data_IF_466281976242
#
_entry.id   IF_466281976242
#
_cell.length_a   1.000
_cell.length_b   1.000
_cell.length_c   1.000
_cell.angle_alpha   90.00
_cell.angle_beta   90.00
_cell.angle_gamma   90.00
#
_symmetry.space_group_name_H-M   'P 1'
#
loop_
_entity.id
_entity.type
_entity.pdbx_description
1 polymer ?
#
# COMPACT_ATOMS: atom_id res chain seq x y z
N UNK A 1 -8.92 -10.65 2.38
CA UNK A 1 -7.72 -10.05 3.07
C UNK A 1 -6.94 -9.84 1.35
N UNK A 2 -7.27 -8.80 1.37
CA UNK A 2 -6.54 -8.55 -0.55
C UNK A 2 -5.16 -7.89 -0.08
N UNK A 3 -4.44 -8.71 -0.84
CA UNK A 3 -3.04 -8.72 -0.63
C UNK A 3 -1.86 -7.93 -1.50
N UNK A 4 -1.69 -6.73 -1.21
CA UNK A 4 -0.80 -5.60 -1.76
C UNK A 4 0.41 -6.69 -2.45
N UNK A 5 0.39 -6.69 -3.66
CA UNK A 5 1.85 -7.59 -4.00
C UNK A 5 3.08 -5.89 -4.04
N UNK A 6 3.86 -6.93 -2.71
CA UNK A 6 5.12 -5.82 -2.16
C UNK A 6 6.18 -6.41 -3.33
N UNK A 7 6.78 -7.71 -4.14
CA UNK A 7 7.40 -8.48 -4.91
C UNK A 7 8.36 -7.69 -5.82
N UNK A 8 7.33 -6.46 -6.26
CA UNK A 8 7.97 -5.73 -7.50
C UNK A 8 9.06 -4.67 -6.57
N UNK A 9 10.39 -4.74 -7.41
CA UNK A 9 11.53 -3.89 -6.92
C UNK A 9 10.82 -1.84 -7.34
N UNK A 10 9.71 -2.17 -8.07
CA UNK A 10 9.46 -0.30 -8.16
C UNK A 10 8.84 0.08 -6.48
N UNK A 11 8.27 -0.80 -5.72
CA UNK A 11 7.48 -0.43 -4.41
C UNK A 11 8.62 0.00 -3.57
N UNK A 12 10.15 -0.11 -4.15
CA UNK A 12 11.17 0.37 -3.16
C UNK A 12 12.02 1.79 -3.73
N UNK A 13 11.60 2.64 -3.25
CA UNK A 13 12.13 3.83 -4.00
C UNK A 13 13.66 4.25 -2.92
N UNK A 14 14.58 4.02 -4.24
CA UNK A 14 15.87 4.46 -3.50
C UNK A 14 16.36 5.69 -3.28
N UNK A 15 15.90 6.59 -3.96
CA UNK A 15 16.20 7.49 -4.01
C UNK A 15 15.68 8.67 -3.07
N UNK A 16 15.44 7.88 -1.82
CA UNK A 16 14.95 9.06 -0.62
C UNK A 16 13.40 8.00 -0.36
N UNK A 17 13.47 8.37 1.44
CA UNK A 17 12.12 8.04 2.18
C UNK A 17 10.99 9.72 1.94
N UNK A 18 10.05 9.17 1.74
CA UNK A 18 8.91 10.31 1.94
C UNK A 18 7.92 10.03 2.76
N UNK A 19 7.47 10.90 3.34
CA UNK A 19 6.27 10.78 4.27
C UNK A 19 4.93 9.62 3.92
N UNK A 20 4.49 8.95 4.42
CA UNK A 20 3.69 8.21 4.37
C UNK A 20 2.40 8.80 4.82
N UNK A 21 1.18 8.47 3.59
CA UNK A 21 0.28 9.12 3.18
C UNK A 21 -0.69 8.68 4.51
N UNK A 22 -0.39 7.67 4.92
CA UNK A 22 -1.05 7.29 6.46
C UNK A 22 -0.36 7.63 7.84
N UNK A 23 0.24 7.53 8.09
CA UNK A 23 0.89 7.48 9.45
C UNK A 23 2.19 8.93 9.79
N UNK A 24 1.88 9.62 8.49
CA UNK A 24 3.19 10.67 7.87
C UNK A 24 4.59 9.99 8.39
N UNK A 25 4.76 8.91 8.77
CA UNK A 25 6.32 8.75 8.90
C UNK A 25 7.32 8.31 7.82
N UNK A 26 8.38 8.83 7.82
CA UNK A 26 9.13 8.31 6.61
C UNK A 26 9.47 6.67 6.22
N UNK A 27 9.14 6.49 4.66
CA UNK A 27 8.96 5.38 4.47
C UNK A 27 9.42 5.42 2.48
N UNK A 28 10.36 4.43 2.73
CA UNK A 28 10.74 4.06 1.43
C UNK A 28 10.08 3.09 0.29
N UNK A 29 9.13 3.07 0.97
CA UNK A 29 8.41 2.38 -0.04
C UNK A 29 6.61 3.09 -0.79
N UNK A 30 6.68 2.35 -1.35
CA UNK A 30 5.74 2.87 -2.46
C UNK A 30 4.53 1.67 -2.76
N UNK A 31 3.13 2.47 -2.62
CA UNK A 31 1.84 1.54 -2.79
C UNK A 31 2.20 1.20 -4.69
N UNK A 32 1.20 0.39 -5.06
CA UNK A 32 1.29 -0.20 -6.37
C UNK A 32 1.25 1.18 -7.29
N UNK A 33 0.47 2.20 -6.58
CA UNK A 33 -0.04 3.91 -7.36
C UNK A 33 1.18 4.46 -7.43
N UNK A 34 2.60 4.25 -6.28
CA UNK A 34 3.40 5.11 -6.84
C UNK A 34 3.15 6.09 -5.37
N UNK A 35 2.46 5.83 -4.65
CA UNK A 35 2.30 6.99 -3.04
C UNK A 35 3.10 6.14 -1.91
N UNK A 36 3.62 7.04 -1.36
CA UNK A 36 4.83 6.77 -0.56
C UNK A 36 3.76 6.29 1.50
N UNK A 37 4.29 4.83 1.10
CA UNK A 37 3.03 4.41 2.15
C UNK A 37 4.16 3.24 3.05
N UNK A 38 3.58 2.69 3.90
CA UNK A 38 4.22 1.22 4.89
C UNK A 38 3.45 0.19 4.27
N UNK A 39 4.23 -0.72 4.17
CA UNK A 39 3.52 -2.10 3.64
C UNK A 39 2.27 -2.81 4.86
N UNK A 40 2.76 -2.62 5.59
CA UNK A 40 1.49 -2.42 7.20
C UNK A 40 0.56 -1.45 6.86
N UNK A 41 0.73 -0.58 6.88
CA UNK A 41 -0.32 0.93 7.01
C UNK A 41 -1.01 0.48 5.71
N UNK A 42 -0.73 0.40 4.24
CA UNK A 42 -1.62 0.03 3.04
C UNK A 42 -2.48 -1.53 3.36
N UNK A 43 -1.97 -2.41 3.74
CA UNK A 43 -2.58 -3.90 4.41
C UNK A 43 -4.06 -3.19 4.99
N UNK A 44 -3.66 -2.80 6.25
CA UNK A 44 -4.25 -2.05 7.11
C UNK A 44 -5.55 -1.28 6.39
N UNK A 45 -5.07 -0.54 5.93
CA UNK A 45 -6.00 0.73 4.87
C UNK A 45 -6.90 -0.25 3.80
N UNK A 46 -6.38 -1.19 3.35
CA UNK A 46 -7.18 -2.03 2.38
C UNK A 46 -8.31 -3.17 3.18
N UNK A 47 -7.59 -3.43 4.25
CA UNK A 47 -8.56 -4.14 5.43
C UNK A 47 -9.68 -3.48 5.75
N UNK A 48 -9.52 -2.36 6.07
CA UNK A 48 -10.43 -1.29 6.92
C UNK A 48 -11.26 -0.74 5.72
N UNK A 49 -11.08 -0.88 4.09
CA UNK A 49 -11.65 0.02 3.11
C UNK A 49 -11.79 -0.94 2.23
N UNK A 50 -11.85 -2.58 2.44
CA UNK A 50 -12.04 -3.63 1.28
C UNK A 50 -13.43 -3.27 1.54
N UNK A 51 -14.37 -3.03 1.12
CA UNK A 51 -16.19 -3.29 1.00
C UNK A 51 -16.30 -4.69 1.21
N UNK A 52 -16.82 -5.26 2.14
CA UNK A 52 -16.88 -6.33 2.63
C UNK A 52 -18.15 -7.07 1.45
N UNK A 53 -18.94 -6.38 0.20
CA UNK A 53 -19.87 -7.18 -0.80
C UNK A 53 -19.18 -6.51 -2.17
N UNK A 54 -18.77 -7.33 -3.04
CA UNK A 54 -18.55 -7.57 -4.30
C UNK A 54 -18.05 -8.66 -4.36
N UNK A 55 -18.56 -9.98 -4.17
CA UNK A 55 -19.16 -11.34 -4.87
C UNK A 55 -19.62 -10.96 -6.23
N UNK A 56 -19.04 -10.49 -7.57
CA UNK A 56 -19.69 -11.10 -8.66
C UNK A 56 -18.15 -11.12 -9.51
N UNK A 57 -18.28 -12.41 -10.33
CA UNK A 57 -18.99 -13.73 -11.17
C UNK A 57 -19.55 -12.80 -12.14
N UNK A 58 -18.80 -12.96 -13.10
CA UNK A 58 -19.14 -12.97 -14.32
C UNK A 58 -18.06 -13.05 -15.62
#
# INVERSE_FOLDING_TARGET
>A
MAFLDWRSPEHYDHNGDKPCVICTKPTPLRSDRGKPVHKVCAEEWIDAHTPKDEGAGK
#
